data_IF_047452884671
#
_entry.id   IF_047452884671
#
_cell.length_a   1.000
_cell.length_b   1.000
_cell.length_c   1.000
_cell.angle_alpha   90.00
_cell.angle_beta   90.00
_cell.angle_gamma   90.00
#
_symmetry.space_group_name_H-M   'P 1'
#
loop_
_entity.id
_entity.type
_entity.pdbx_description
1 polymer ?
#
# COMPACT_ATOMS: atom_id res chain seq x y z
N UNK A 1 42.23 27.54 -28.98
CA UNK A 1 41.66 28.79 -28.64
C UNK A 1 40.17 28.36 -28.89
N UNK A 2 39.30 28.49 -27.52
CA UNK A 2 39.55 28.55 -26.54
C UNK A 2 38.56 28.37 -25.37
N UNK A 3 39.07 27.88 -23.57
CA UNK A 3 38.30 26.87 -22.99
C UNK A 3 37.63 28.03 -22.63
N UNK A 4 36.39 28.07 -22.49
CA UNK A 4 35.73 28.71 -21.20
C UNK A 4 35.14 28.22 -19.90
N UNK A 5 35.71 28.54 -18.77
CA UNK A 5 35.64 28.29 -17.57
C UNK A 5 34.07 28.89 -16.94
N UNK A 6 33.55 28.08 -16.30
CA UNK A 6 32.08 28.09 -15.83
C UNK A 6 32.84 28.20 -14.31
N UNK A 7 32.44 29.37 -13.88
CA UNK A 7 32.43 29.96 -12.37
C UNK A 7 31.80 29.06 -11.37
N UNK A 8 32.07 28.56 -10.35
CA UNK A 8 31.15 27.78 -9.82
C UNK A 8 31.12 28.85 -8.19
N UNK A 9 29.90 29.31 -7.65
CA UNK A 9 29.69 29.78 -7.37
C UNK A 9 29.86 29.12 -5.53
N UNK A 10 29.97 29.29 -4.80
CA UNK A 10 30.32 28.77 -3.86
C UNK A 10 29.28 30.10 -2.98
N UNK A 11 28.05 29.47 -2.01
CA UNK A 11 27.67 30.05 -1.19
C UNK A 11 27.92 29.85 -0.01
N UNK A 12 28.54 30.65 0.89
CA UNK A 12 28.87 30.28 2.54
C UNK A 12 27.49 29.86 3.52
N UNK A 13 27.02 28.85 3.67
CA UNK A 13 26.64 28.27 4.88
C UNK A 13 27.32 29.28 5.88
N UNK A 14 26.15 29.94 7.06
CA UNK A 14 26.38 30.64 8.14
C UNK A 14 25.37 29.95 9.11
N UNK A 15 26.23 28.99 9.40
CA UNK A 15 26.07 27.96 11.06
C UNK A 15 25.45 29.18 12.20
N UNK A 16 24.03 29.26 12.52
CA UNK A 16 23.87 29.79 13.49
C UNK A 16 23.66 28.66 14.75
N UNK A 17 25.33 29.14 15.81
CA UNK A 17 24.51 28.46 16.86
C UNK A 17 23.93 29.02 17.72
N UNK A 18 22.81 28.14 17.63
CA UNK A 18 21.87 28.56 19.38
C UNK A 18 22.11 27.95 20.47
N UNK A 19 22.53 28.70 21.59
CA UNK A 19 22.94 28.82 22.79
C UNK A 19 22.12 27.62 23.54
N UNK A 20 22.16 26.97 24.09
CA UNK A 20 21.56 25.83 25.09
C UNK A 20 22.02 26.66 26.54
N UNK A 21 20.71 27.18 27.16
CA UNK A 21 19.93 27.78 28.48
C UNK A 21 18.98 26.56 28.69
N UNK A 22 19.97 26.01 29.89
CA UNK A 22 19.13 24.77 30.52
C UNK A 22 18.62 25.49 32.11
N UNK A 23 17.37 26.18 32.00
CA UNK A 23 17.03 26.50 33.46
C UNK A 23 16.58 25.84 33.94
N UNK A 24 16.77 25.92 35.51
CA UNK A 24 16.75 24.78 36.64
C UNK A 24 15.32 24.65 36.77
N UNK A 25 15.30 23.62 36.83
CA UNK A 25 13.41 22.65 37.50
C UNK A 25 13.48 23.17 38.93
N UNK A 26 12.56 23.86 39.42
CA UNK A 26 12.34 24.28 40.58
C UNK A 26 11.40 23.41 41.36
N UNK A 27 11.50 22.47 42.20
CA UNK A 27 10.55 21.73 42.55
C UNK A 27 9.60 22.06 43.33
N UNK A 28 8.25 22.41 43.58
CA UNK A 28 7.52 22.67 44.54
C UNK A 28 6.67 21.35 44.68
N UNK A 29 6.62 21.32 45.94
CA UNK A 29 6.01 19.63 46.28
C UNK A 29 4.53 20.10 46.99
N UNK A 30 3.48 19.39 46.21
CA UNK A 30 2.10 18.79 45.95
C UNK A 30 1.21 20.07 46.88
N UNK A 31 -0.03 19.90 46.30
CA UNK A 31 -1.64 19.52 46.61
C UNK A 31 -2.74 19.86 46.34
N UNK A 32 -3.95 19.06 46.31
CA UNK A 32 -5.45 18.69 45.89
C UNK A 32 -5.31 18.57 44.22
N UNK A 33 -5.69 17.07 44.28
CA UNK A 33 -6.94 16.66 43.78
C UNK A 33 -7.34 17.63 42.21
N UNK A 34 -6.97 16.91 41.05
CA UNK A 34 -8.00 16.97 39.83
C UNK A 34 -7.44 16.17 38.80
N UNK A 35 -8.41 15.14 38.07
CA UNK A 35 -7.87 14.09 37.64
C UNK A 35 -7.82 15.09 36.46
N UNK A 36 -6.70 14.77 35.53
CA UNK A 36 -6.53 15.46 33.99
C UNK A 36 -7.18 14.51 33.16
N UNK A 37 -7.92 14.94 32.61
CA UNK A 37 -8.41 13.73 31.25
C UNK A 37 -7.27 14.21 30.29
N UNK A 38 -6.83 13.10 29.57
CA UNK A 38 -5.55 13.13 28.66
C UNK A 38 -7.18 13.35 27.25
N UNK A 39 -6.80 14.80 26.63
CA UNK A 39 -7.36 15.28 26.02
C UNK A 39 -6.71 14.46 24.63
N UNK A 40 -6.58 13.52 23.89
CA UNK A 40 -6.42 13.20 22.33
C UNK A 40 -6.13 14.23 21.67
N UNK A 41 -5.05 14.57 20.78
CA UNK A 41 -4.91 15.50 20.00
C UNK A 41 -5.95 15.91 18.73
N UNK A 42 -6.71 16.36 18.34
CA UNK A 42 -7.78 16.82 17.49
C UNK A 42 -6.96 17.00 16.22
N UNK A 43 -6.83 15.41 15.17
CA UNK A 43 -5.82 15.59 13.93
C UNK A 43 -7.11 16.54 13.11
N UNK A 44 -6.59 17.25 12.34
CA UNK A 44 -7.25 17.77 11.35
C UNK A 44 -7.02 16.90 9.46
N UNK A 45 -8.56 16.82 8.71
CA UNK A 45 -8.34 15.86 7.76
C UNK A 45 -6.98 16.07 7.08
N UNK A 46 -6.58 17.67 6.97
CA UNK A 46 -5.18 17.77 6.46
C UNK A 46 -4.00 17.29 6.40
N UNK A 47 -4.42 17.16 7.92
CA UNK A 47 -3.01 15.81 8.44
C UNK A 47 -2.93 14.57 7.86
N UNK A 48 -3.83 14.24 8.38
CA UNK A 48 -4.05 12.70 7.50
C UNK A 48 -4.08 12.27 6.04
N UNK A 49 -4.16 13.16 5.01
CA UNK A 49 -4.00 12.78 3.74
C UNK A 49 -1.97 13.35 3.60
N UNK A 50 -1.72 14.12 4.44
CA UNK A 50 -0.06 14.33 4.57
C UNK A 50 0.67 13.27 4.79
N UNK A 51 0.14 12.59 6.60
CA UNK A 51 0.46 10.94 6.72
C UNK A 51 0.51 9.77 5.72
N UNK A 52 -1.03 10.10 5.32
CA UNK A 52 -1.17 8.91 3.80
C UNK A 52 0.08 9.14 2.43
N UNK A 53 0.55 10.38 2.55
CA UNK A 53 1.72 10.79 1.49
C UNK A 53 2.81 10.20 1.65
N UNK A 54 2.98 10.74 2.95
CA UNK A 54 4.76 10.83 3.33
C UNK A 54 4.51 9.05 3.54
N UNK A 55 3.95 7.76 3.37
CA UNK A 55 4.37 6.42 3.56
C UNK A 55 4.72 6.09 2.27
N UNK A 56 6.34 6.31 2.40
CA UNK A 56 6.99 5.92 0.85
C UNK A 56 7.11 4.16 0.51
N UNK A 57 6.72 4.42 -1.21
CA UNK A 57 7.23 3.26 -1.71
C UNK A 57 8.29 2.46 -1.69
N UNK A 58 8.44 1.02 -1.42
CA UNK A 58 9.37 0.73 -1.55
C UNK A 58 9.60 -1.23 -1.51
N UNK A 59 10.55 -1.29 -1.82
CA UNK A 59 10.76 -2.95 -2.18
C UNK A 59 12.12 -2.99 -1.71
N UNK A 60 12.26 -4.16 -0.27
CA UNK A 60 13.26 -4.65 0.00
C UNK A 60 14.17 -5.74 -1.04
N UNK A 61 15.46 -6.10 -0.80
CA UNK A 61 15.96 -6.35 -2.26
C UNK A 61 15.86 -8.17 -2.04
N UNK A 62 15.90 -8.75 -2.81
CA UNK A 62 15.46 -9.85 -3.05
C UNK A 62 14.33 -10.41 -1.90
N UNK A 63 13.27 -10.03 -2.32
CA UNK A 63 11.88 -10.04 -1.45
C UNK A 63 11.59 -12.11 -1.71
N UNK A 64 11.27 -13.16 -1.01
CA UNK A 64 11.78 -14.47 -1.51
C UNK A 64 10.91 -15.17 -0.60
N UNK A 65 10.40 -15.73 -0.81
CA UNK A 65 9.42 -16.88 0.60
C UNK A 65 10.46 -17.61 0.93
N UNK A 66 10.25 -18.69 2.23
CA UNK A 66 10.82 -19.35 2.72
C UNK A 66 11.23 -20.86 2.00
N UNK A 67 10.51 -21.49 1.27
CA UNK A 67 10.92 -22.60 0.34
C UNK A 67 10.92 -22.20 -1.34
N UNK A 68 11.60 -22.89 -1.73
CA UNK A 68 11.49 -22.63 -3.34
C UNK A 68 10.61 -23.41 -4.03
N UNK A 69 10.12 -24.32 -3.79
CA UNK A 69 9.28 -25.23 -4.54
C UNK A 69 7.42 -25.30 -3.69
N UNK A 70 6.76 -24.80 -5.08
CA UNK A 70 5.45 -24.96 -4.38
C UNK A 70 4.74 -26.23 -3.21
N UNK A 71 4.70 -27.21 -3.57
CA UNK A 71 4.44 -28.05 -2.78
C UNK A 71 4.75 -27.82 -1.08
N UNK A 72 5.92 -27.45 -1.08
CA UNK A 72 6.78 -26.90 -0.18
C UNK A 72 6.21 -25.76 0.44
N UNK A 73 5.67 -24.87 -0.12
CA UNK A 73 5.01 -23.34 0.16
C UNK A 73 3.05 -23.94 0.49
N UNK A 74 2.70 -24.56 0.23
CA UNK A 74 1.29 -25.32 0.07
C UNK A 74 1.60 -25.91 1.15
N UNK A 75 2.04 -26.35 2.04
CA UNK A 75 2.25 -27.25 3.31
C UNK A 75 1.71 -26.09 4.55
N UNK A 76 2.83 -25.18 3.85
CA UNK A 76 2.58 -24.00 5.08
C UNK A 76 1.99 -23.50 5.11
N UNK A 77 1.28 -22.64 3.61
CA UNK A 77 0.17 -21.77 3.41
C UNK A 77 -0.95 -21.37 4.02
N UNK A 78 -1.66 -22.94 4.77
CA UNK A 78 -2.68 -23.11 5.96
C UNK A 78 -2.72 -22.45 7.23
N UNK A 79 -1.11 -22.67 7.77
CA UNK A 79 -1.42 -22.02 9.10
C UNK A 79 -0.80 -20.94 8.96
N UNK A 80 0.16 -20.36 7.95
CA UNK A 80 0.22 -18.78 7.29
C UNK A 80 -0.68 -17.89 7.22
N UNK A 81 -1.95 -18.92 6.15
CA UNK A 81 -3.29 -18.20 6.46
C UNK A 81 -4.02 -17.42 7.76
N UNK A 82 -3.64 -17.99 8.22
CA UNK A 82 -4.25 -17.63 9.62
C UNK A 82 -3.65 -16.96 10.53
N UNK A 83 -2.44 -17.34 10.77
CA UNK A 83 -1.44 -16.25 11.10
C UNK A 83 -1.79 -14.71 10.57
N UNK A 84 -2.10 -15.20 9.36
CA UNK A 84 -2.51 -13.47 8.38
C UNK A 84 -3.57 -12.80 8.75
N UNK A 85 -5.05 -13.50 8.87
CA UNK A 85 -6.32 -13.32 9.13
C UNK A 85 -6.04 -13.13 10.58
N UNK A 86 -5.97 -13.83 11.34
CA UNK A 86 -5.48 -13.11 12.94
C UNK A 86 -5.28 -11.91 13.28
N UNK A 87 -4.20 -11.27 12.28
CA UNK A 87 -3.39 -10.31 12.68
C UNK A 87 -4.07 -9.40 11.96
N UNK A 88 -4.78 -9.35 10.70
CA UNK A 88 -5.67 -8.79 10.16
C UNK A 88 -6.59 -8.56 10.94
N UNK A 89 -7.54 -9.38 11.52
CA UNK A 89 -9.02 -8.98 12.45
C UNK A 89 -8.51 -8.15 13.42
N UNK A 90 -7.46 -8.59 14.63
CA UNK A 90 -7.08 -7.62 15.21
C UNK A 90 -6.72 -6.15 14.78
N UNK A 91 -5.78 -6.13 13.48
CA UNK A 91 -6.06 -4.69 13.04
C UNK A 91 -7.40 -4.19 12.49
N UNK A 92 -7.75 -5.07 12.16
CA UNK A 92 -8.94 -4.08 11.77
C UNK A 92 -10.15 -3.59 13.38
N UNK A 93 -10.16 -4.86 13.79
CA UNK A 93 -11.07 -4.40 15.23
C UNK A 93 -10.62 -3.09 16.08
N UNK A 94 -9.42 -3.05 16.00
CA UNK A 94 -8.96 -1.12 16.25
C UNK A 94 -9.58 -0.38 15.32
N UNK A 95 -9.30 -0.22 14.01
CA UNK A 95 -9.99 0.90 13.05
C UNK A 95 -11.09 0.58 12.30
N UNK A 96 -12.09 -0.02 13.18
CA UNK A 96 -13.16 -0.64 12.89
C UNK A 96 -13.58 -0.77 11.54
N UNK A 97 -12.28 -1.45 11.07
CA UNK A 97 -11.84 -2.02 9.37
C UNK A 97 -13.20 -3.40 9.52
N UNK A 98 -12.82 -3.80 7.88
CA UNK A 98 -13.85 -5.07 7.67
C UNK A 98 -12.40 -5.99 6.92
N UNK A 99 -11.99 -7.31 7.68
CA UNK A 99 -11.38 -7.94 6.48
C UNK A 99 -12.49 -8.80 5.98
N UNK A 100 -11.46 -9.16 4.29
CA UNK A 100 -11.78 -9.86 3.43
C UNK A 100 -10.66 -10.69 2.90
N UNK A 101 -11.02 -12.29 3.67
CA UNK A 101 -10.18 -13.23 2.86
C UNK A 101 -10.49 -14.08 1.73
N UNK A 102 -9.60 -14.16 0.34
CA UNK A 102 -10.34 -15.30 -0.16
C UNK A 102 -9.71 -16.48 0.10
N UNK A 103 -9.29 -16.63 1.17
CA UNK A 103 -7.96 -17.83 1.69
C UNK A 103 -7.08 -17.87 0.34
N UNK A 104 -6.39 -19.53 0.46
CA UNK A 104 -5.16 -19.58 -0.03
C UNK A 104 -5.87 -19.65 -1.84
N UNK A 105 -4.40 -19.09 -2.39
CA UNK A 105 -4.26 -19.06 -3.85
C UNK A 105 -4.31 -20.08 -4.33
N UNK A 106 -5.53 -20.95 -5.24
CA UNK A 106 -5.28 -21.71 -5.98
C UNK A 106 -3.98 -22.44 -6.89
N UNK A 107 -3.69 -23.70 -6.49
CA UNK A 107 -2.42 -23.96 -6.79
C UNK A 107 -2.15 -24.05 -8.67
N UNK A 108 -3.39 -23.96 -9.67
CA UNK A 108 -3.31 -24.25 -10.77
C UNK A 108 -3.05 -22.66 -11.14
N UNK A 109 -3.40 -21.48 -10.30
CA UNK A 109 -3.18 -20.03 -10.81
C UNK A 109 -2.06 -19.73 -10.20
N UNK A 110 -1.08 -20.00 -9.16
CA UNK A 110 0.01 -20.54 -8.61
C UNK A 110 1.24 -20.52 -9.47
N UNK A 111 0.53 -21.87 -9.85
CA UNK A 111 1.62 -22.75 -11.56
C UNK A 111 1.96 -21.51 -12.48
N UNK A 112 0.97 -21.49 -12.99
CA UNK A 112 0.65 -20.44 -14.17
C UNK A 112 1.47 -19.17 -13.89
N UNK A 113 1.20 -18.52 -12.88
CA UNK A 113 1.69 -17.78 -12.66
C UNK A 113 3.51 -17.27 -12.07
N UNK A 114 3.93 -18.80 -11.91
CA UNK A 114 5.09 -18.59 -11.82
C UNK A 114 5.73 -18.95 -12.62
N UNK A 115 5.42 -20.13 -13.48
CA UNK A 115 5.62 -20.15 -15.62
C UNK A 115 5.72 -19.24 -16.30
N UNK A 116 4.72 -17.88 -16.05
CA UNK A 116 4.68 -17.27 -16.81
C UNK A 116 5.11 -15.71 -16.55
N UNK A 117 5.26 -15.63 -15.63
CA UNK A 117 5.94 -14.22 -14.94
C UNK A 117 7.36 -14.15 -13.92
N UNK A 118 6.84 -15.39 -12.99
CA UNK A 118 8.35 -15.23 -12.35
C UNK A 118 9.54 -16.38 -12.89
N UNK A 119 9.08 -16.70 -14.07
CA UNK A 119 10.74 -17.43 -14.62
C UNK A 119 10.80 -18.75 -14.05
N UNK A 120 9.46 -19.30 -13.99
CA UNK A 120 9.61 -20.66 -12.91
C UNK A 120 10.08 -20.95 -11.32
N UNK A 121 10.61 -19.63 -11.20
CA UNK A 121 10.98 -19.61 -9.32
C UNK A 121 9.76 -19.23 -8.59
N UNK A 122 9.24 -20.27 -7.75
CA UNK A 122 8.38 -20.56 -6.68
C UNK A 122 8.40 -19.73 -5.85
N UNK A 123 9.78 -19.27 -5.35
CA UNK A 123 10.04 -18.56 -4.67
C UNK A 123 9.88 -16.83 -4.65
N UNK A 124 9.61 -16.43 -5.56
CA UNK A 124 8.54 -15.22 -5.77
C UNK A 124 7.60 -15.18 -5.51
N UNK A 125 6.60 -15.84 -5.72
CA UNK A 125 4.87 -15.85 -5.54
C UNK A 125 4.89 -15.72 -3.96
N UNK A 126 4.24 -14.12 -4.53
CA UNK A 126 4.09 -13.67 -2.42
C UNK A 126 2.69 -13.12 -2.32
N UNK A 127 1.56 -14.21 -3.20
CA UNK A 127 0.76 -13.66 -3.17
C UNK A 127 -0.20 -14.82 -3.21
N UNK A 128 0.72 -15.81 -2.14
CA UNK A 128 -0.43 -17.39 -2.10
C UNK A 128 -1.15 -17.08 -0.49
N UNK A 129 -0.65 -16.63 0.46
CA UNK A 129 -1.29 -15.85 1.60
C UNK A 129 -1.56 -14.44 0.99
N UNK A 130 -3.08 -14.21 1.85
CA UNK A 130 -3.20 -12.85 1.39
C UNK A 130 -4.67 -12.29 2.17
N UNK A 131 -4.88 -11.06 2.69
CA UNK A 131 -6.08 -10.49 3.12
C UNK A 131 -6.11 -9.47 1.89
N UNK A 132 -7.47 -8.65 2.52
CA UNK A 132 -7.51 -6.93 2.08
C UNK A 132 -8.24 -6.69 3.50
N UNK A 133 -7.87 -5.91 4.27
CA UNK A 133 -8.24 -4.93 5.36
C UNK A 133 -9.14 -3.56 4.45
N UNK A 134 -10.54 -3.20 4.60
CA UNK A 134 -11.33 -2.17 4.22
C UNK A 134 -11.64 -1.36 4.96
N UNK A 135 -11.16 -0.12 5.04
CA UNK A 135 -11.68 0.68 6.05
C UNK A 135 -12.02 2.41 5.30
N UNK A 136 -13.04 2.95 6.34
CA UNK A 136 -14.27 4.23 5.97
C UNK A 136 -13.31 5.28 5.86
N UNK A 137 -12.07 5.48 5.92
CA UNK A 137 -11.60 7.28 6.32
C UNK A 137 -9.69 6.49 5.99
N UNK A 138 -8.97 7.79 5.75
CA UNK A 138 -7.65 7.64 5.61
C UNK A 138 -7.26 7.21 6.58
N UNK A 139 -7.65 8.14 7.91
CA UNK A 139 -7.21 8.04 9.15
C UNK A 139 -7.35 6.35 9.72
N UNK A 140 -8.09 5.99 9.34
CA UNK A 140 -8.27 4.78 10.01
C UNK A 140 -6.97 3.64 8.94
N UNK A 141 -6.83 3.89 7.64
CA UNK A 141 -5.52 3.19 6.33
C UNK A 141 -4.93 3.73 7.06
N UNK A 142 -4.36 4.82 7.42
CA UNK A 142 -2.67 4.81 7.58
C UNK A 142 -2.29 4.54 9.38
N UNK A 143 -3.70 4.08 10.04
CA UNK A 143 -3.62 3.71 11.18
C UNK A 143 -3.39 2.00 11.33
N UNK A 144 -3.91 1.53 10.62
CA UNK A 144 -4.30 0.13 10.04
C UNK A 144 -2.94 -0.16 9.08
N UNK A 145 -1.86 0.39 8.51
CA UNK A 145 -0.68 0.65 8.13
C UNK A 145 -0.03 0.30 8.84
N UNK A 146 0.31 1.37 9.56
CA UNK A 146 1.33 1.38 11.27
C UNK A 146 1.23 0.21 12.07
N UNK A 147 0.25 -0.04 12.50
CA UNK A 147 0.11 -1.66 13.02
C UNK A 147 0.50 -2.69 12.55
N UNK A 148 0.25 -2.49 11.11
CA UNK A 148 0.46 -3.92 10.25
C UNK A 148 2.38 -3.80 10.24
N UNK A 149 2.94 -2.78 10.20
CA UNK A 149 4.49 -2.58 10.12
C UNK A 149 4.98 -2.90 11.54
N UNK A 150 4.20 -2.41 12.66
CA UNK A 150 4.69 -2.45 13.80
C UNK A 150 4.56 -4.26 14.75
N UNK A 151 3.66 -4.44 13.41
CA UNK A 151 3.76 -6.10 13.61
C UNK A 151 3.72 -7.20 12.80
N UNK A 152 4.51 -6.94 11.72
CA UNK A 152 5.03 -8.35 11.03
C UNK A 152 5.98 -7.02 10.18
N UNK A 153 7.40 -7.89 9.72
CA UNK A 153 8.28 -7.20 9.03
C UNK A 153 7.71 -6.76 7.61
N UNK A 154 7.56 -5.37 7.05
CA UNK A 154 7.32 -4.72 6.11
C UNK A 154 8.76 -5.62 5.38
N UNK A 155 8.42 -5.94 4.23
CA UNK A 155 9.00 -6.42 2.72
C UNK A 155 9.02 -5.17 1.59
N UNK A 156 7.84 -4.97 1.25
CA UNK A 156 7.67 -4.16 0.13
C UNK A 156 6.03 -2.98 0.48
N UNK A 157 6.28 -1.87 0.25
CA UNK A 157 5.08 -0.80 -0.11
C UNK A 157 4.39 -0.32 -1.37
N UNK A 158 3.84 -0.78 -2.04
CA UNK A 158 2.91 0.35 -2.90
C UNK A 158 1.84 0.63 -2.63
N UNK A 159 2.20 2.41 -2.46
CA UNK A 159 1.63 3.26 -2.23
C UNK A 159 0.50 3.76 -3.87
N UNK A 160 -0.20 3.43 -4.10
CA UNK A 160 -1.17 3.67 -5.37
C UNK A 160 -1.88 5.05 -4.78
N UNK A 161 -1.93 5.62 -3.48
CA UNK A 161 -2.64 6.80 -3.08
C UNK A 161 -1.96 7.74 -3.95
N UNK A 162 -0.58 7.45 -3.62
CA UNK A 162 0.59 8.72 -3.92
C UNK A 162 0.56 8.79 -5.95
N UNK A 163 0.91 7.20 -6.51
CA UNK A 163 1.29 7.04 -7.68
C UNK A 163 -0.20 6.29 -7.96
N UNK A 164 -1.03 7.15 -8.50
CA UNK A 164 -2.63 5.95 -9.22
C UNK A 164 -2.09 5.18 -10.59
N UNK A 165 -2.37 4.05 -10.63
CA UNK A 165 -2.69 2.92 -11.68
C UNK A 165 -3.13 3.80 -12.53
N UNK A 166 -2.35 3.68 -14.27
CA UNK A 166 -2.99 4.30 -15.62
C UNK A 166 -4.80 4.28 -15.38
N UNK A 167 -5.31 3.20 -14.79
CA UNK A 167 -6.28 3.27 -14.86
C UNK A 167 -7.34 4.05 -13.24
N UNK A 168 -6.48 4.72 -12.42
CA UNK A 168 -6.76 5.66 -11.31
C UNK A 168 -7.24 4.67 -10.29
N UNK A 169 -6.90 3.12 -10.14
CA UNK A 169 -6.95 2.79 -9.31
C UNK A 169 -5.79 2.67 -7.74
N UNK A 170 -6.24 2.57 -6.57
CA UNK A 170 -5.27 3.45 -5.23
C UNK A 170 -5.66 2.36 -4.63
N UNK A 171 -4.85 2.06 -3.57
CA UNK A 171 -4.47 1.26 -2.30
C UNK A 171 -2.98 1.52 -1.85
N UNK A 172 -3.02 0.80 -0.52
CA UNK A 172 -1.50 0.67 -0.46
C UNK A 172 -1.39 -0.87 0.17
N UNK A 173 -0.94 -1.59 -1.22
CA UNK A 173 -0.16 -2.95 -1.29
C UNK A 173 1.23 -3.38 -0.57
N UNK A 174 1.10 -4.00 0.72
CA UNK A 174 2.10 -3.86 1.74
C UNK A 174 2.79 -5.37 1.37
N UNK A 175 3.85 -6.23 1.61
CA UNK A 175 4.19 -7.47 2.07
C UNK A 175 5.00 -7.52 2.64
N UNK A 176 4.58 -8.77 3.92
CA UNK A 176 4.96 -8.52 5.21
C UNK A 176 5.43 -9.81 5.03
N UNK A 177 6.76 -10.40 5.92
CA UNK A 177 7.22 -11.81 6.72
C UNK A 177 6.01 -11.59 7.48
N UNK A 178 5.47 -12.60 7.77
CA UNK A 178 4.74 -13.11 9.20
C UNK A 178 5.69 -13.65 10.31
N UNK A 179 5.38 -13.06 11.23
CA UNK A 179 6.02 -13.53 12.97
C UNK A 179 6.45 -14.91 12.75
N UNK A 180 5.74 -15.80 13.02
CA UNK A 180 5.89 -17.20 13.24
C UNK A 180 6.36 -17.80 11.88
N UNK A 181 5.17 -18.29 10.71
CA UNK A 181 5.54 -19.20 9.62
C UNK A 181 6.39 -18.36 8.59
N UNK A 182 6.92 -17.00 8.81
CA UNK A 182 7.96 -16.47 8.23
C UNK A 182 7.52 -16.44 6.81
N UNK A 183 6.49 -16.56 6.03
CA UNK A 183 5.54 -16.66 4.90
C UNK A 183 5.66 -15.43 4.37
N UNK A 184 6.00 -14.95 3.17
CA UNK A 184 5.67 -14.01 2.74
C UNK A 184 3.76 -13.76 2.27
N UNK A 185 3.48 -12.56 3.10
CA UNK A 185 1.97 -12.50 3.01
C UNK A 185 1.75 -11.41 2.28
N UNK A 186 0.29 -11.49 1.29
CA UNK A 186 0.20 -9.63 0.52
C UNK A 186 -1.07 -9.15 1.38
N UNK A 187 -1.01 -8.26 1.67
CA UNK A 187 -1.96 -7.31 2.67
C UNK A 187 -2.32 -5.75 1.75
N UNK A 188 -3.54 -6.09 1.63
CA UNK A 188 -4.56 -4.44 0.56
C UNK A 188 -4.79 -4.34 1.61
N UNK A 189 -4.56 -2.85 1.75
CA UNK A 189 -5.40 -1.76 2.65
C UNK A 189 -6.60 -1.16 1.43
N UNK A 190 -7.46 -1.06 1.24
CA UNK A 190 -8.66 -0.43 0.58
C UNK A 190 -9.39 1.10 1.59
N UNK A 191 -9.71 2.15 0.89
CA UNK A 191 -10.75 2.63 1.26
C UNK A 191 -12.19 2.14 0.61
N UNK A 192 -13.23 2.10 1.23
CA UNK A 192 -14.51 1.05 1.08
C UNK A 192 -15.02 1.29 -0.42
N UNK A 193 -15.15 3.05 -0.88
CA UNK A 193 -15.64 3.91 -1.71
C UNK A 193 -14.67 3.02 -2.54
N UNK A 194 -13.41 2.84 -2.70
CA UNK A 194 -12.44 2.64 -4.16
C UNK A 194 -12.55 0.96 -4.32
N UNK A 195 -12.84 0.30 -3.42
CA UNK A 195 -13.18 -1.13 -3.35
C UNK A 195 -14.53 -1.58 -3.93
N UNK A 196 -15.33 -0.71 -3.62
CA UNK A 196 -16.74 -0.65 -4.30
C UNK A 196 -16.59 -0.44 -5.75
N UNK A 197 -15.71 0.51 -6.21
CA UNK A 197 -15.72 0.12 -7.77
C UNK A 197 -14.87 -0.89 -8.51
N UNK A 198 -13.55 -1.19 -7.42
CA UNK A 198 -13.11 -2.73 -7.94
C UNK A 198 -13.54 -3.94 -8.26
N UNK A 199 -14.65 -4.20 -7.05
CA UNK A 199 -15.53 -5.03 -7.24
C UNK A 199 -16.87 -4.57 -7.85
N UNK A 200 -17.19 -3.79 -8.71
CA UNK A 200 -18.28 -3.72 -9.34
C UNK A 200 -18.06 -2.83 -10.58
N UNK A 201 -18.56 -1.96 -11.05
CA UNK A 201 -19.01 -1.68 -12.47
C UNK A 201 -17.14 -1.97 -13.08
N UNK A 202 -16.20 -1.52 -12.39
CA UNK A 202 -14.66 -1.50 -13.30
C UNK A 202 -14.03 -2.72 -13.01
N UNK A 203 -14.71 -3.69 -12.35
CA UNK A 203 -14.50 -5.39 -12.65
C UNK A 203 -14.35 -5.69 -14.07
N UNK A 204 -15.40 -5.38 -14.50
CA UNK A 204 -15.91 -6.03 -15.99
C UNK A 204 -14.53 -4.77 -17.28
N UNK A 205 -14.44 -3.94 -16.91
CA UNK A 205 -13.38 -2.80 -17.48
C UNK A 205 -11.94 -3.65 -17.60
N UNK A 206 -11.53 -3.63 -16.05
CA UNK A 206 -10.39 -4.49 -16.01
C UNK A 206 -10.60 -6.43 -16.68
N UNK A 207 -11.01 -6.76 -16.37
CA UNK A 207 -11.03 -7.98 -17.22
C UNK A 207 -11.19 -7.81 -18.75
N UNK A 208 -11.89 -6.99 -19.42
CA UNK A 208 -11.58 -6.73 -21.12
C UNK A 208 -10.23 -6.27 -21.42
N UNK A 209 -9.35 -5.14 -20.63
CA UNK A 209 -8.13 -4.63 -20.68
C UNK A 209 -7.23 -5.79 -20.70
N UNK A 210 -7.54 -7.20 -19.65
CA UNK A 210 -6.59 -8.44 -19.10
C UNK A 210 -6.57 -9.60 -20.36
N UNK A 211 -8.05 -9.22 -21.22
CA UNK A 211 -8.13 -10.23 -22.16
C UNK A 211 -7.24 -9.98 -23.11
N UNK A 212 -7.55 -8.51 -23.59
CA UNK A 212 -6.75 -7.54 -24.78
C UNK A 212 -5.26 -8.14 -24.42
N UNK A 213 -4.63 -8.19 -23.63
CA UNK A 213 -3.26 -7.81 -23.07
C UNK A 213 -2.90 -9.10 -23.23
N UNK A 214 -3.59 -10.06 -23.13
CA UNK A 214 -3.15 -11.85 -22.46
C UNK A 214 -3.21 -12.50 -24.07
N UNK A 215 -4.16 -11.56 -25.16
CA UNK A 215 -3.84 -12.23 -25.94
C UNK A 215 -3.02 -11.83 -26.75
N UNK A 216 -3.01 -10.59 -27.04
CA UNK A 216 -1.55 -10.31 -27.21
C UNK A 216 -0.23 -10.70 -27.00
N UNK A 217 -0.15 -10.94 -25.62
CA UNK A 217 1.16 -11.71 -25.20
C UNK A 217 1.52 -13.21 -25.45
N UNK A 218 -0.01 -14.24 -25.76
CA UNK A 218 0.07 -15.47 -26.00
C UNK A 218 0.55 -15.71 -26.97
N UNK A 219 -0.01 -14.46 -28.27
CA UNK A 219 0.09 -14.14 -29.86
C UNK A 219 1.69 -14.38 -30.23
N UNK A 220 2.23 -13.49 -29.06
CA UNK A 220 3.74 -13.10 -29.42
C UNK A 220 4.00 -11.50 -30.00
N UNK A 221 2.90 -10.79 -29.88
CA UNK A 221 2.62 -9.59 -30.41
C UNK A 221 2.36 -8.42 -29.85
N UNK A 222 2.75 -7.10 -30.56
CA UNK A 222 2.50 -6.03 -30.01
C UNK A 222 0.38 -5.61 -29.97
N UNK A 223 0.16 -4.65 -29.06
CA UNK A 223 -1.20 -4.53 -29.36
C UNK A 223 -1.17 -3.77 -30.88
N UNK A 224 -2.09 -4.13 -30.88
CA UNK A 224 -2.80 -3.21 -32.84
C UNK A 224 -3.51 -1.99 -32.07
N UNK A 225 -3.12 -0.75 -32.85
CA UNK A 225 -3.49 0.46 -33.12
C UNK A 225 -4.87 0.51 -32.27
N UNK A 226 -5.69 -0.70 -32.75
CA UNK A 226 -7.54 -0.34 -32.08
C UNK A 226 -7.50 -0.89 -31.02
N UNK A 227 -6.45 -1.91 -30.31
CA UNK A 227 -6.56 -2.46 -29.39
C UNK A 227 -5.63 -1.21 -28.33
N UNK A 228 -5.05 -0.46 -28.87
CA UNK A 228 -4.46 0.20 -27.85
C UNK A 228 -5.26 1.52 -27.60
N UNK A 229 -5.82 2.14 -28.68
CA UNK A 229 -7.35 2.89 -28.79
C UNK A 229 -8.09 2.38 -27.68
N UNK A 230 -8.65 1.11 -27.69
CA UNK A 230 -9.60 0.79 -27.09
C UNK A 230 -9.47 0.60 -25.50
N UNK A 231 -8.21 0.17 -25.09
CA UNK A 231 -7.47 0.15 -23.44
C UNK A 231 -7.61 1.49 -23.28
N UNK A 232 -7.44 2.27 -23.77
CA UNK A 232 -7.32 4.07 -23.47
C UNK A 232 -8.45 4.41 -23.25
N UNK A 233 -9.36 4.14 -23.71
CA UNK A 233 -10.99 4.48 -23.83
C UNK A 233 -11.11 3.85 -22.72
N UNK A 234 -11.01 2.54 -22.49
CA UNK A 234 -11.64 1.61 -21.00
C UNK A 234 -10.60 2.44 -20.01
N UNK A 235 -9.39 3.06 -19.87
CA UNK A 235 -9.06 3.12 -18.39
C UNK A 235 -9.21 4.70 -18.02
N UNK A 236 -9.15 5.45 -19.22
CA UNK A 236 -9.97 7.00 -19.03
C UNK A 236 -11.03 6.45 -18.38
N UNK A 237 -11.94 5.69 -18.57
CA UNK A 237 -13.48 5.48 -18.15
C UNK A 237 -13.00 5.52 -16.27
N UNK A 238 -12.18 4.42 -16.30
CA UNK A 238 -11.96 3.62 -15.02
C UNK A 238 -11.33 4.86 -14.26
N UNK A 239 -10.55 5.47 -14.73
CA UNK A 239 -9.91 6.92 -13.93
C UNK A 239 -10.84 7.69 -13.84
N UNK A 240 -12.02 7.77 -14.25
CA UNK A 240 -12.91 8.97 -13.87
C UNK A 240 -13.52 8.51 -12.69
N UNK A 241 -14.27 7.10 -12.56
CA UNK A 241 -14.99 6.33 -11.44
C UNK A 241 -13.70 6.35 -10.04
N UNK A 242 -12.96 5.94 -10.26
CA UNK A 242 -11.77 6.33 -9.48
C UNK A 242 -11.06 7.58 -8.52
N UNK A 243 -11.34 8.12 -9.50
CA UNK A 243 -10.94 10.10 -9.60
C UNK A 243 -12.39 10.68 -8.43
N UNK A 244 -13.44 9.94 -9.02
CA UNK A 244 -15.17 10.50 -8.16
C UNK A 244 -15.23 9.76 -6.81
N UNK A 245 -14.56 8.49 -6.73
CA UNK A 245 -14.47 8.14 -5.29
C UNK A 245 -13.58 8.88 -4.59
N UNK A 246 -12.54 8.81 -5.05
CA UNK A 246 -11.32 9.69 -4.15
C UNK A 246 -11.16 10.61 -3.76
N UNK A 247 -12.46 11.74 -4.73
CA UNK A 247 -12.27 13.24 -3.73
C UNK A 247 -13.28 12.90 -2.67
N UNK A 248 -14.06 11.77 -2.55
CA UNK A 248 -14.86 11.60 -1.09
C UNK A 248 -13.82 11.24 0.31
N UNK A 249 -12.80 11.24 -0.19
CA UNK A 249 -11.46 10.93 0.95
C UNK A 249 -10.73 12.52 0.97
N UNK A 250 -10.85 13.43 -0.08
CA UNK A 250 -10.24 14.73 0.36
C UNK A 250 -11.25 15.51 1.37
N UNK A 251 -10.27 17.15 1.90
CA UNK A 251 -10.72 17.43 2.42
C UNK A 251 -11.96 18.02 0.78
N UNK A 252 -12.91 18.34 1.53
CA UNK A 252 -13.68 19.47 0.75
C UNK A 252 -13.21 20.95 0.44
N UNK A 253 -12.64 21.03 -0.74
CA UNK A 253 -12.00 22.67 -1.32
C UNK A 253 -13.17 23.40 -1.03
N UNK A 254 -13.09 24.08 -0.14
CA UNK A 254 -13.90 25.11 0.02
C UNK A 254 -13.53 26.38 -1.14
N UNK A 255 -14.31 25.73 -2.36
CA UNK A 255 -14.17 27.03 -3.74
C UNK A 255 -14.46 28.14 -2.90
N UNK A 256 -13.35 28.90 -2.79
CA UNK A 256 -13.00 30.53 -2.59
C UNK A 256 -12.86 31.10 -4.20
#
# INVERSE_FOLDING_TARGET
MGRMFKALIIVPILVIRVPAHAEGIDFQECKSSECISYQQPVTTKTDTLSDLYSIPSFRAIDVRQPHQSLESLYDVAPNAQQELEDLAHQIADHVDGTVYSAGIKGEVRAKQKVEGELGGDASQLTDIVRVTVEVDSVDALTTAYAELAASAQTKEVINRFHAPRPSGYRDLKVLVALPETQMIAEVQLHLKKIADIKNGQEHEIYREIQKIERTATLEKRELSEHEFAKINRLRQTSRALYDHAWQAYQPLSMAV
#
